data_IF_003827744111
#
_entry.id   IF_003827744111
#
_cell.length_a   1.000
_cell.length_b   1.000
_cell.length_c   1.000
_cell.angle_alpha   90.00
_cell.angle_beta   90.00
_cell.angle_gamma   90.00
#
_symmetry.space_group_name_H-M   'P 1'
#
loop_
_entity.id
_entity.type
_entity.pdbx_description
1 polymer ?
#
# COMPACT_ATOMS: atom_id res chain seq x y z
N UNK A 1 13.76 3.69 -2.03
CA UNK A 1 13.91 3.63 -3.35
C UNK A 1 15.09 2.78 -3.91
N UNK A 2 15.16 1.63 -4.73
CA UNK A 2 15.71 0.74 -6.07
C UNK A 2 15.65 1.12 -7.20
N UNK A 3 16.71 1.68 -7.98
CA UNK A 3 16.75 1.91 -9.44
C UNK A 3 17.45 0.70 -10.19
N UNK A 4 17.23 0.74 -11.36
CA UNK A 4 18.41 0.13 -12.18
C UNK A 4 17.76 0.34 -14.24
N UNK A 5 18.77 1.34 -14.44
CA UNK A 5 18.86 2.24 -15.30
C UNK A 5 17.05 2.69 -15.55
N UNK A 6 16.26 2.70 -16.51
CA UNK A 6 14.58 2.89 -16.62
C UNK A 6 13.78 1.91 -15.83
N UNK A 7 13.97 1.15 -14.74
CA UNK A 7 13.40 0.83 -13.94
C UNK A 7 13.68 1.46 -12.41
N UNK A 8 12.70 1.50 -11.83
CA UNK A 8 12.72 1.21 -10.42
C UNK A 8 11.73 0.60 -9.40
N UNK A 9 11.94 0.45 -8.19
CA UNK A 9 10.95 0.07 -7.50
C UNK A 9 11.37 1.09 -5.94
N UNK A 10 9.67 1.11 -5.41
CA UNK A 10 9.76 2.01 -4.35
C UNK A 10 8.78 0.77 -3.15
N UNK A 11 9.26 0.67 -2.07
CA UNK A 11 8.50 -0.07 -1.34
C UNK A 11 8.23 1.16 0.18
N UNK A 12 7.04 1.15 0.56
CA UNK A 12 6.84 2.02 1.94
C UNK A 12 5.38 1.49 2.95
N UNK A 13 5.49 2.05 3.96
CA UNK A 13 4.13 2.06 4.97
C UNK A 13 3.27 2.99 4.52
N UNK A 14 1.89 2.73 3.97
CA UNK A 14 0.89 3.95 4.02
C UNK A 14 0.06 3.78 4.88
N UNK A 15 -0.47 4.94 5.15
CA UNK A 15 -1.34 5.35 6.88
C UNK A 15 -2.63 6.25 5.18
N UNK A 16 -4.00 5.41 5.42
CA UNK A 16 -4.98 5.78 4.88
C UNK A 16 -6.25 6.42 5.89
N UNK A 17 -6.48 7.65 5.72
CA UNK A 17 -7.81 7.86 6.89
C UNK A 17 -8.94 8.40 5.75
N UNK A 18 -10.07 7.79 6.41
CA UNK A 18 -11.36 8.43 5.42
C UNK A 18 -12.71 8.48 6.43
N UNK A 19 -13.36 8.63 5.42
CA UNK A 19 -14.87 9.12 5.80
C UNK A 19 -15.90 8.24 4.87
N UNK A 20 -15.84 6.75 4.92
CA UNK A 20 -16.88 6.36 4.12
C UNK A 20 -18.37 6.76 3.78
N UNK A 21 -18.69 6.99 3.22
CA UNK A 21 -20.50 7.57 2.92
C UNK A 21 -21.07 6.94 3.05
N UNK A 22 -22.18 7.22 4.18
CA UNK A 22 -22.94 6.36 5.15
C UNK A 22 -22.43 5.87 6.23
N UNK A 23 -20.87 6.18 6.38
CA UNK A 23 -20.37 5.50 7.66
C UNK A 23 -20.59 6.36 8.86
N UNK A 24 -20.73 6.21 10.04
CA UNK A 24 -21.16 7.01 11.46
C UNK A 24 -19.03 7.26 11.43
N UNK A 25 -18.60 6.43 11.63
CA UNK A 25 -17.56 6.02 12.21
C UNK A 25 -16.23 6.41 10.65
N UNK A 26 -15.37 7.69 11.26
CA UNK A 26 -14.25 7.38 10.10
C UNK A 26 -12.94 6.36 10.46
N UNK A 27 -12.18 5.77 9.45
CA UNK A 27 -11.65 4.44 9.29
C UNK A 27 -10.41 5.19 9.13
N UNK A 28 -9.05 4.19 10.08
CA UNK A 28 -7.71 4.60 9.94
C UNK A 28 -7.30 3.05 9.59
N UNK A 29 -6.73 2.82 8.92
CA UNK A 29 -5.46 1.36 8.38
C UNK A 29 -4.14 1.78 8.08
N UNK A 30 -3.06 1.23 8.06
CA UNK A 30 -1.98 0.82 7.84
C UNK A 30 -1.97 0.01 6.81
N UNK A 31 -1.41 -0.21 5.65
CA UNK A 31 -0.65 -1.26 4.91
C UNK A 31 0.29 -0.82 3.92
N UNK A 32 0.83 -2.30 3.34
CA UNK A 32 2.06 -2.41 2.66
C UNK A 32 1.80 -1.50 1.22
N UNK A 33 2.64 -0.85 0.49
CA UNK A 33 2.43 -0.62 -0.71
C UNK A 33 4.02 -0.67 -1.62
N UNK A 34 4.09 -1.36 -2.64
CA UNK A 34 5.11 -1.82 -3.21
C UNK A 34 4.66 -1.01 -4.77
N UNK A 35 5.39 -0.35 -5.37
CA UNK A 35 5.50 0.48 -6.98
C UNK A 35 6.30 -0.38 -7.70
N UNK A 36 6.15 -0.75 -8.91
CA UNK A 36 7.35 -0.70 -9.64
C UNK A 36 7.23 0.63 -10.53
N UNK A 37 8.27 1.52 -10.76
CA UNK A 37 8.02 2.49 -12.29
C UNK A 37 9.04 1.73 -13.25
N UNK A 38 8.58 2.58 -14.62
CA UNK A 38 9.36 2.71 -15.64
C UNK A 38 9.30 4.02 -16.21
N UNK A 39 10.80 4.21 -16.39
CA UNK A 39 11.22 5.96 -17.19
C UNK A 39 10.31 5.44 -18.83
N UNK A 40 9.65 6.38 -19.03
CA UNK A 40 9.24 6.18 -20.10
C UNK A 40 9.12 7.69 -20.96
N UNK A 41 9.32 8.34 -21.94
CA UNK A 41 9.54 10.01 -22.26
C UNK A 41 9.88 10.75 -21.39
N UNK A 42 11.41 10.43 -20.87
CA UNK A 42 12.13 11.05 -19.48
C UNK A 42 10.78 11.34 -18.51
N UNK A 43 9.55 10.71 -18.27
CA UNK A 43 9.20 10.64 -16.80
C UNK A 43 8.63 9.09 -16.20
N UNK A 44 8.54 8.92 -15.33
CA UNK A 44 8.52 7.82 -14.21
C UNK A 44 6.89 7.73 -14.18
N UNK A 45 6.61 6.03 -14.65
CA UNK A 45 5.10 5.64 -15.10
C UNK A 45 5.36 4.70 -14.19
N UNK A 46 3.82 4.35 -13.25
CA UNK A 46 3.56 3.51 -12.50
C UNK A 46 3.00 2.18 -13.60
N UNK A 47 3.91 1.08 -13.60
CA UNK A 47 4.24 0.40 -14.46
C UNK A 47 3.44 -1.05 -13.66
N UNK A 48 3.67 -1.14 -12.28
CA UNK A 48 3.08 -1.97 -11.40
C UNK A 48 2.58 -1.61 -10.29
N UNK A 49 1.50 -2.04 -9.29
CA UNK A 49 1.33 -1.76 -8.21
C UNK A 49 0.56 -3.13 -7.22
N UNK A 50 1.39 -2.56 -6.00
CA UNK A 50 0.98 -3.68 -5.12
C UNK A 50 0.51 -3.32 -3.82
N UNK A 51 -0.70 -3.85 -2.97
CA UNK A 51 -0.91 -2.87 -1.87
C UNK A 51 -1.56 -4.25 -1.28
N UNK A 52 -1.20 -4.31 0.11
CA UNK A 52 -1.79 -5.63 1.18
C UNK A 52 -1.49 -5.07 2.61
N UNK A 53 -3.11 -5.67 3.23
CA UNK A 53 -2.58 -5.58 5.07
C UNK A 53 -1.97 -7.30 5.39
N UNK A 54 -1.78 -7.66 6.46
CA UNK A 54 -1.65 -9.13 7.18
C UNK A 54 -2.78 -9.23 7.15
N UNK A 55 -3.46 -10.85 7.24
CA UNK A 55 -4.53 -11.07 8.22
C UNK A 55 -4.16 -11.87 9.49
N UNK A 56 -5.08 -12.27 10.28
CA UNK A 56 -5.02 -13.59 11.35
C UNK A 56 -4.89 -15.01 11.18
N UNK A 57 -3.88 -15.43 11.60
CA UNK A 57 -3.92 -16.71 11.63
C UNK A 57 -4.81 -17.60 12.70
N UNK A 58 -5.62 -16.72 13.11
CA UNK A 58 -6.31 -17.41 14.14
C UNK A 58 -7.44 -18.17 13.44
N UNK A 59 -7.21 -19.05 12.21
CA UNK A 59 -8.18 -19.84 11.72
C UNK A 59 -9.57 -18.49 11.16
N UNK A 60 -9.12 -17.00 11.33
CA UNK A 60 -10.55 -15.86 10.90
C UNK A 60 -10.31 -15.93 9.54
N UNK A 61 -8.74 -15.90 8.93
CA UNK A 61 -8.54 -15.22 7.73
C UNK A 61 -9.08 -13.56 7.69
N UNK A 62 -9.50 -12.60 8.51
CA UNK A 62 -9.59 -11.87 8.54
C UNK A 62 -8.19 -10.73 8.22
N UNK A 63 -8.59 -10.01 7.50
CA UNK A 63 -7.38 -8.63 7.62
C UNK A 63 -7.30 -7.85 9.00
N UNK A 64 -6.08 -7.86 8.96
CA UNK A 64 -5.65 -6.99 10.44
C UNK A 64 -5.32 -5.90 10.02
N UNK A 65 -6.36 -4.82 10.09
CA UNK A 65 -6.38 -3.47 9.64
C UNK A 65 -6.44 -2.66 11.12
N UNK A 66 -6.20 -3.30 11.71
CA UNK A 66 -5.94 -2.68 13.38
C UNK A 66 -4.43 -2.47 13.87
N UNK A 67 -3.87 -2.76 12.72
CA UNK A 67 -2.42 -2.43 12.99
C UNK A 67 -1.93 -1.12 12.81
N UNK A 68 -0.65 -0.80 13.90
CA UNK A 68 -0.23 0.04 13.63
C UNK A 68 1.53 -0.27 12.98
N UNK A 69 2.19 0.76 12.51
CA UNK A 69 4.00 0.63 12.23
C UNK A 69 4.46 0.28 13.48
N UNK A 70 5.22 -1.00 13.80
CA UNK A 70 6.15 -1.38 14.71
C UNK A 70 7.24 -0.51 15.03
#
# INVERSE_FOLDING_TARGET
>A
MLTDGDLAVVHGLTRLTARPVGEPEPLTLWFRSTYALRRVDDAWRIVHQHQSVPFHMDGSFRAAIELGPG
#
